data_IF_023996933543
#
_entry.id   IF_023996933543
#
_cell.length_a   1.000
_cell.length_b   1.000
_cell.length_c   1.000
_cell.angle_alpha   90.00
_cell.angle_beta   90.00
_cell.angle_gamma   90.00
#
_symmetry.space_group_name_H-M   'P 1'
#
loop_
_entity.id
_entity.type
_entity.pdbx_description
1 polymer ?
#
# COMPACT_ATOMS: atom_id res chain seq x y z
N UNK A 1 56.34 -62.70 -14.08
CA UNK A 1 55.80 -61.23 -13.41
C UNK A 1 54.69 -60.87 -14.39
N UNK A 2 53.71 -60.56 -14.15
CA UNK A 2 52.79 -59.21 -14.22
C UNK A 2 51.30 -59.69 -12.85
N UNK A 3 51.20 -58.93 -12.04
CA UNK A 3 49.84 -58.89 -11.10
C UNK A 3 49.64 -57.69 -12.13
N UNK A 4 48.12 -58.13 -12.65
CA UNK A 4 46.93 -57.00 -13.21
C UNK A 4 47.03 -56.40 -11.79
N UNK A 5 46.60 -55.66 -11.56
CA UNK A 5 46.39 -54.16 -10.70
C UNK A 5 44.88 -54.10 -11.23
N UNK A 6 43.90 -54.09 -9.91
CA UNK A 6 42.58 -53.65 -10.41
C UNK A 6 42.43 -52.37 -9.55
N UNK A 7 42.47 -51.24 -10.95
CA UNK A 7 42.16 -49.87 -10.79
C UNK A 7 40.45 -49.80 -10.11
N UNK A 8 40.67 -49.41 -9.17
CA UNK A 8 38.59 -48.95 -8.56
C UNK A 8 38.99 -47.31 -8.40
N UNK A 9 38.45 -46.89 -9.72
CA UNK A 9 37.75 -45.57 -10.22
C UNK A 9 36.72 -45.15 -8.85
N UNK A 10 37.21 -44.52 -7.98
CA UNK A 10 35.92 -43.87 -7.45
C UNK A 10 35.50 -42.85 -7.84
N UNK A 11 34.16 -42.67 -8.27
CA UNK A 11 33.30 -41.75 -9.03
C UNK A 11 33.51 -40.64 -7.97
N UNK A 12 33.89 -39.46 -7.93
CA UNK A 12 34.10 -38.48 -7.13
C UNK A 12 32.47 -37.42 -7.42
N UNK A 13 31.82 -37.78 -7.32
CA UNK A 13 30.39 -36.96 -7.71
C UNK A 13 30.45 -35.32 -6.87
N UNK A 14 31.16 -34.54 -7.59
CA UNK A 14 31.33 -33.16 -7.11
C UNK A 14 29.96 -32.82 -6.84
N UNK A 15 29.84 -32.52 -5.38
CA UNK A 15 28.91 -31.41 -4.80
C UNK A 15 28.13 -30.21 -5.61
N UNK A 16 27.59 -30.09 -6.79
CA UNK A 16 27.06 -28.61 -7.52
C UNK A 16 27.19 -27.57 -6.37
N UNK A 17 27.66 -26.84 -6.19
CA UNK A 17 26.68 -25.63 -5.36
C UNK A 17 25.12 -25.66 -5.27
N UNK A 18 24.88 -25.65 -4.51
CA UNK A 18 23.31 -25.22 -4.28
C UNK A 18 22.90 -24.30 -5.04
N UNK A 19 22.55 -23.70 -6.03
CA UNK A 19 21.92 -22.10 -6.59
C UNK A 19 21.35 -21.56 -5.64
N UNK A 20 21.84 -20.38 -5.22
CA UNK A 20 20.89 -19.36 -4.57
C UNK A 20 19.97 -19.11 -5.09
N UNK A 21 18.73 -19.87 -3.87
CA UNK A 21 17.24 -19.51 -4.66
C UNK A 21 17.40 -17.92 -4.55
N UNK A 22 17.05 -17.35 -5.05
CA UNK A 22 17.47 -15.96 -5.95
C UNK A 22 15.89 -15.92 -6.33
N UNK A 23 14.70 -15.26 -6.17
CA UNK A 23 13.21 -15.27 -7.19
C UNK A 23 12.75 -14.29 -6.63
N UNK A 24 12.43 -13.55 -7.94
CA UNK A 24 10.75 -12.76 -8.06
C UNK A 24 9.63 -13.58 -8.51
N UNK A 25 8.56 -13.55 -8.11
CA UNK A 25 7.32 -13.91 -8.67
C UNK A 25 6.62 -13.10 -9.13
N UNK A 26 6.05 -12.96 -10.46
CA UNK A 26 5.04 -12.15 -10.94
C UNK A 26 3.31 -13.15 -11.02
N UNK A 27 2.79 -13.02 -9.80
CA UNK A 27 0.82 -13.71 -9.90
C UNK A 27 0.74 -12.92 -11.20
N UNK A 28 0.97 -12.03 -12.12
CA UNK A 28 0.19 -12.42 -13.34
C UNK A 28 0.56 -12.83 -14.62
N UNK A 29 1.40 -13.56 -14.23
CA UNK A 29 1.56 -14.85 -15.35
C UNK A 29 2.46 -16.01 -14.57
N UNK A 30 2.53 -16.15 -12.82
CA UNK A 30 2.63 -17.55 -12.67
C UNK A 30 2.22 -17.82 -11.69
N UNK A 31 2.01 -19.08 -11.62
CA UNK A 31 1.91 -20.00 -10.32
C UNK A 31 2.74 -19.49 -9.31
N UNK A 32 2.94 -18.52 -8.09
CA UNK A 32 3.54 -18.23 -6.97
C UNK A 32 3.74 -19.20 -5.68
N UNK A 33 2.29 -19.95 -5.78
CA UNK A 33 1.64 -20.38 -4.74
C UNK A 33 2.60 -21.87 -4.89
N UNK A 34 2.66 -22.42 -5.81
CA UNK A 34 3.43 -23.51 -5.84
C UNK A 34 4.77 -23.43 -5.24
N UNK A 35 5.75 -22.47 -5.23
CA UNK A 35 7.10 -22.62 -4.90
C UNK A 35 7.13 -22.21 -3.32
N UNK A 36 5.59 -21.48 -2.78
CA UNK A 36 5.83 -21.61 -1.42
C UNK A 36 5.04 -22.67 -0.53
N UNK A 37 4.17 -23.23 -1.36
CA UNK A 37 3.50 -24.95 -0.61
C UNK A 37 4.84 -25.99 -0.91
N UNK A 38 5.39 -25.96 -1.80
CA UNK A 38 7.33 -26.57 -1.70
C UNK A 38 7.95 -26.36 -0.77
N UNK A 39 8.26 -24.67 -0.23
CA UNK A 39 9.42 -24.72 0.75
C UNK A 39 8.38 -25.09 2.01
N UNK A 40 6.99 -25.35 2.22
CA UNK A 40 6.13 -25.91 3.33
C UNK A 40 6.43 -26.90 3.32
N UNK A 41 6.46 -27.89 2.37
CA UNK A 41 6.08 -29.44 2.34
C UNK A 41 7.52 -29.78 2.61
N UNK A 42 8.95 -29.16 2.43
CA UNK A 42 10.17 -29.30 2.69
C UNK A 42 10.83 -29.16 4.13
N UNK A 43 9.64 -28.25 4.22
CA UNK A 43 10.55 -27.51 5.86
C UNK A 43 10.76 -28.56 6.63
N UNK A 44 12.04 -28.93 7.38
CA UNK A 44 11.93 -29.87 8.72
C UNK A 44 12.06 -29.34 9.89
N UNK A 45 12.47 -28.19 9.75
CA UNK A 45 12.73 -28.07 11.58
C UNK A 45 11.80 -26.80 11.71
N UNK A 46 11.55 -25.67 11.41
CA UNK A 46 10.64 -24.15 12.06
C UNK A 46 9.78 -24.25 10.73
N UNK A 47 8.82 -23.28 10.79
CA UNK A 47 7.65 -22.47 10.24
C UNK A 47 7.73 -21.53 10.90
N UNK A 48 7.64 -20.78 9.96
CA UNK A 48 7.20 -19.18 11.06
C UNK A 48 6.48 -17.93 10.14
N UNK A 49 4.78 -17.69 10.00
CA UNK A 49 4.48 -16.89 9.41
C UNK A 49 3.70 -15.68 10.22
N UNK A 50 3.90 -14.83 9.73
CA UNK A 50 3.31 -13.27 10.02
C UNK A 50 2.56 -12.95 8.63
N UNK A 51 0.97 -12.49 9.10
CA UNK A 51 -0.14 -12.03 7.98
C UNK A 51 -0.67 -11.48 8.44
N UNK A 52 -1.40 -10.26 7.76
CA UNK A 52 -2.49 -9.71 8.04
C UNK A 52 -3.69 -10.33 8.22
N UNK A 53 -4.32 -10.67 6.79
CA UNK A 53 -5.21 -12.12 6.58
C UNK A 53 -4.53 -12.94 5.47
N UNK A 54 -5.08 -14.36 6.05
CA UNK A 54 -5.09 -15.48 4.67
C UNK A 54 -6.41 -16.37 4.26
N UNK A 55 -6.79 -16.10 3.13
CA UNK A 55 -8.00 -16.79 2.55
C UNK A 55 -7.79 -18.87 2.17
N UNK A 56 -6.57 -18.84 1.42
CA UNK A 56 -6.25 -19.67 0.48
C UNK A 56 -6.51 -20.44 1.88
N UNK A 57 -6.93 -21.92 1.48
CA UNK A 57 -6.78 -22.93 2.57
C UNK A 57 -5.47 -23.63 2.51
N UNK A 58 -4.90 -24.10 0.93
CA UNK A 58 -3.77 -24.97 0.91
C UNK A 58 -3.15 -24.30 1.98
N UNK A 59 -2.79 -23.20 1.93
CA UNK A 59 -1.01 -22.70 2.71
C UNK A 59 -1.50 -23.52 4.11
N UNK A 60 -2.84 -23.65 4.58
CA UNK A 60 -3.37 -23.83 6.05
C UNK A 60 -3.29 -25.54 6.18
N UNK A 61 -3.31 -26.23 4.78
CA UNK A 61 -3.55 -27.94 5.01
C UNK A 61 -2.10 -28.52 4.63
N UNK A 62 -1.22 -27.34 3.80
CA UNK A 62 0.16 -28.02 3.81
C UNK A 62 0.88 -27.66 5.60
N UNK A 63 0.68 -26.15 6.55
CA UNK A 63 1.21 -25.86 7.18
C UNK A 63 1.57 -26.59 8.31
N UNK A 64 -0.42 -27.22 8.45
CA UNK A 64 -0.84 -28.67 9.75
C UNK A 64 -0.10 -29.77 9.50
N UNK A 65 -0.27 -29.97 7.95
CA UNK A 65 0.61 -32.01 7.86
C UNK A 65 2.26 -31.13 8.41
N UNK A 66 2.87 -30.30 8.06
CA UNK A 66 4.24 -30.73 8.81
C UNK A 66 4.28 -29.99 9.97
N UNK A 67 3.10 -29.26 10.97
CA UNK A 67 3.04 -29.39 12.44
C UNK A 67 2.68 -30.93 12.43
N UNK A 68 1.91 -31.89 12.22
CA UNK A 68 1.39 -32.93 12.57
C UNK A 68 2.55 -33.58 12.44
N UNK A 69 3.50 -33.36 11.34
CA UNK A 69 4.81 -33.99 11.15
C UNK A 69 5.90 -33.88 12.12
N UNK A 70 5.97 -33.29 13.05
CA UNK A 70 6.69 -32.57 14.00
C UNK A 70 7.78 -31.16 13.64
N UNK A 71 7.14 -30.42 12.85
CA UNK A 71 7.92 -29.36 12.33
C UNK A 71 7.46 -28.70 13.45
N UNK A 72 8.03 -27.58 14.04
CA UNK A 72 7.79 -26.27 14.96
C UNK A 72 6.92 -25.10 13.70
N UNK A 73 5.88 -24.85 14.04
CA UNK A 73 4.96 -23.81 13.97
C UNK A 73 4.67 -22.59 14.69
N UNK A 74 5.26 -21.59 14.19
CA UNK A 74 4.68 -20.32 14.56
C UNK A 74 3.64 -19.17 14.25
N UNK A 75 3.08 -18.53 14.56
CA UNK A 75 1.81 -17.87 13.33
C UNK A 75 2.12 -16.20 14.07
N UNK A 76 2.25 -15.37 13.80
CA UNK A 76 2.03 -13.74 14.09
C UNK A 76 0.87 -13.39 13.03
N UNK A 77 -0.31 -13.10 14.07
CA UNK A 77 -1.43 -13.11 13.19
C UNK A 77 -2.34 -11.59 13.47
N UNK A 78 -3.65 -11.42 12.82
CA UNK A 78 -4.31 -10.05 13.30
C UNK A 78 -5.58 -10.72 13.19
N UNK A 79 -6.22 -11.17 14.07
CA UNK A 79 -7.90 -11.17 13.75
C UNK A 79 -8.67 -9.91 13.46
N UNK A 80 -8.45 -9.25 13.52
CA UNK A 80 -8.85 -7.65 12.88
C UNK A 80 -9.23 -7.83 11.29
N UNK A 81 -8.30 -8.58 10.77
CA UNK A 81 -7.76 -8.80 9.41
C UNK A 81 -9.22 -9.38 8.29
N UNK A 82 -9.79 -10.52 9.28
CA UNK A 82 -11.42 -10.75 8.83
C UNK A 82 -12.29 -9.78 8.55
N UNK A 83 -12.26 -8.44 8.94
CA UNK A 83 -13.07 -7.42 8.60
C UNK A 83 -12.68 -7.00 7.26
N UNK A 84 -11.84 -7.34 6.61
CA UNK A 84 -11.36 -6.57 5.58
C UNK A 84 -11.44 -7.97 4.64
N UNK A 85 -10.85 -9.58 4.94
CA UNK A 85 -11.76 -10.67 4.94
C UNK A 85 -12.20 -11.60 5.63
N UNK A 86 -13.31 -12.13 4.88
CA UNK A 86 -14.21 -12.87 5.56
C UNK A 86 -13.47 -14.85 6.22
N UNK A 87 -12.86 -14.68 4.96
CA UNK A 87 -12.15 -16.18 5.10
C UNK A 87 -11.24 -16.63 6.48
N UNK A 88 -10.81 -15.27 6.36
CA UNK A 88 -9.44 -15.15 7.93
C UNK A 88 -10.01 -15.52 8.92
N UNK A 89 -11.12 -15.31 9.48
CA UNK A 89 -11.53 -16.06 10.65
C UNK A 89 -11.41 -18.15 10.53
N UNK A 90 -12.23 -18.61 9.26
CA UNK A 90 -12.11 -19.87 9.59
C UNK A 90 -10.78 -20.38 8.85
N UNK A 91 -9.34 -19.44 8.50
CA UNK A 91 -8.68 -20.00 8.70
C UNK A 91 -7.67 -20.04 9.76
N UNK A 92 -8.10 -19.11 10.55
CA UNK A 92 -7.92 -18.69 12.11
C UNK A 92 -8.11 -20.35 12.90
N UNK A 93 -9.50 -19.93 13.21
CA UNK A 93 -9.71 -21.28 13.46
C UNK A 93 -9.25 -22.71 13.25
N UNK A 94 -9.12 -22.86 11.75
CA UNK A 94 -8.51 -24.57 11.49
C UNK A 94 -7.13 -24.38 11.94
N UNK A 95 -6.09 -23.61 12.38
CA UNK A 95 -4.75 -23.69 12.89
C UNK A 95 -4.78 -23.47 14.50
N UNK A 96 -6.04 -22.95 15.02
CA UNK A 96 -6.35 -23.25 16.39
C UNK A 96 -6.80 -24.45 16.71
N UNK A 97 -7.61 -25.17 15.92
CA UNK A 97 -8.12 -26.66 16.03
C UNK A 97 -6.54 -27.33 15.73
N UNK A 98 -6.01 -27.44 15.17
CA UNK A 98 -4.88 -28.18 14.68
C UNK A 98 -4.02 -27.91 15.99
N UNK A 99 -3.89 -27.40 16.94
CA UNK A 99 -3.13 -27.04 17.92
C UNK A 99 -1.61 -26.27 17.95
N UNK A 100 -1.57 -25.26 16.27
CA UNK A 100 -0.34 -24.47 16.28
C UNK A 100 -0.65 -23.41 17.18
N UNK A 101 0.62 -23.31 17.61
CA UNK A 101 0.77 -21.94 18.64
C UNK A 101 0.08 -20.43 17.55
N UNK A 102 0.01 -19.55 18.06
CA UNK A 102 -0.32 -18.20 17.40
C UNK A 102 -0.30 -17.39 18.28
N UNK A 103 0.50 -16.12 18.38
CA UNK A 103 0.02 -15.00 18.53
C UNK A 103 -0.19 -13.81 18.09
N UNK A 104 -0.95 -12.98 18.59
CA UNK A 104 -1.73 -11.73 17.91
C UNK A 104 -1.28 -10.51 18.20
N UNK A 105 -1.46 -9.73 16.96
CA UNK A 105 -0.90 -7.59 17.25
C UNK A 105 -2.46 -7.50 18.44
N UNK A 106 -1.62 -6.72 19.18
CA UNK A 106 -2.37 -5.54 20.26
C UNK A 106 -2.60 -4.03 19.81
N UNK A 107 -1.19 -3.94 19.19
CA UNK A 107 -1.62 -2.33 19.48
C UNK A 107 -2.74 -1.91 18.06
N UNK A 108 -3.04 -0.62 18.43
CA UNK A 108 -3.58 0.11 17.44
C UNK A 108 -3.75 0.21 15.89
N UNK A 109 -2.96 -0.10 15.52
CA UNK A 109 -2.05 -0.37 14.12
C UNK A 109 -2.19 -2.01 14.01
N UNK A 110 -2.01 -2.14 12.56
CA UNK A 110 -2.17 -3.26 12.11
C UNK A 110 -0.91 -4.27 11.95
N UNK A 111 -0.80 -5.49 11.93
CA UNK A 111 0.38 -6.68 11.62
C UNK A 111 0.54 -6.70 10.18
N UNK A 112 0.99 -5.42 9.06
CA UNK A 112 1.03 -6.12 8.11
C UNK A 112 1.91 -6.45 7.13
N UNK A 113 2.48 -7.21 7.68
CA UNK A 113 3.37 -7.91 7.49
C UNK A 113 2.81 -10.09 6.52
N UNK A 114 3.62 -9.84 5.05
CA UNK A 114 3.61 -11.27 4.38
C UNK A 114 4.38 -11.86 4.44
N UNK A 115 5.14 -12.55 4.91
CA UNK A 115 6.13 -13.63 5.49
C UNK A 115 5.63 -14.91 5.36
N UNK A 116 6.50 -15.76 4.93
CA UNK A 116 6.96 -17.46 5.75
C UNK A 116 8.32 -17.31 5.66
N UNK A 117 8.59 -17.33 6.40
CA UNK A 117 10.58 -18.11 7.09
C UNK A 117 10.99 -19.76 7.54
N UNK A 118 11.27 -20.54 6.65
CA UNK A 118 11.81 -21.49 6.93
C UNK A 118 13.09 -22.01 7.30
N UNK A 119 13.13 -21.84 9.30
CA UNK A 119 14.32 -22.45 9.27
C UNK A 119 15.40 -23.32 8.99
N UNK A 120 14.88 -24.55 8.89
CA UNK A 120 16.11 -25.57 8.53
C UNK A 120 16.18 -25.81 6.53
N UNK A 121 15.22 -24.84 5.71
CA UNK A 121 16.02 -24.66 4.60
C UNK A 121 16.50 -23.24 4.53
N UNK A 122 16.65 -22.11 5.73
CA UNK A 122 17.56 -20.92 5.65
C UNK A 122 16.91 -19.84 4.30
N UNK A 123 15.57 -19.62 4.41
CA UNK A 123 14.35 -19.69 3.32
C UNK A 123 13.78 -18.54 3.97
N UNK A 124 13.14 -17.34 3.51
CA UNK A 124 12.43 -16.51 3.80
C UNK A 124 11.30 -16.24 2.03
N UNK A 125 10.59 -16.02 2.36
CA UNK A 125 9.39 -15.12 1.25
C UNK A 125 8.84 -13.88 2.38
N UNK A 126 9.15 -12.44 1.23
CA UNK A 126 8.44 -12.24 1.63
C UNK A 126 8.09 -10.95 0.40
N UNK A 127 6.35 -10.39 1.15
CA UNK A 127 6.08 -9.55 0.06
C UNK A 127 5.01 -8.70 0.19
N UNK A 128 4.16 -8.41 -0.78
CA UNK A 128 3.05 -7.18 -0.10
C UNK A 128 1.70 -8.29 0.05
N UNK A 129 1.62 -9.46 -0.63
CA UNK A 129 0.84 -10.07 -0.97
C UNK A 129 0.10 -11.18 0.26
N UNK A 130 -1.47 -10.25 0.50
CA UNK A 130 -1.86 -11.70 1.35
C UNK A 130 -1.87 -12.50 0.61
N UNK A 131 -2.09 -14.07 1.77
CA UNK A 131 -2.06 -15.09 1.45
C UNK A 131 -3.48 -15.74 1.20
N UNK A 132 -3.56 -15.23 -0.71
CA UNK A 132 -5.20 -15.39 -1.08
C UNK A 132 -4.94 -15.50 -2.16
N UNK A 133 -5.98 -15.86 -3.13
CA UNK A 133 -5.90 -17.08 -3.97
C UNK A 133 -5.11 -16.06 -5.07
N UNK A 134 -5.74 -14.91 -5.34
CA UNK A 134 -5.44 -14.04 -6.58
C UNK A 134 -4.28 -13.58 -6.52
N UNK A 135 -3.63 -13.62 -5.10
CA UNK A 135 -2.63 -12.75 -5.13
C UNK A 135 -1.11 -13.32 -5.28
N UNK A 136 -1.61 -14.75 -5.92
CA UNK A 136 -0.33 -15.64 -5.79
C UNK A 136 -0.78 -16.51 -6.79
N UNK A 137 -1.69 -16.54 -7.69
CA UNK A 137 -2.19 -17.03 -9.02
C UNK A 137 -2.98 -15.87 -9.89
N UNK A 138 -2.86 -16.16 -11.14
CA UNK A 138 -3.56 -15.54 -11.64
C UNK A 138 -5.02 -16.46 -12.02
N UNK A 139 -5.84 -16.33 -11.95
CA UNK A 139 -7.54 -16.41 -12.57
C UNK A 139 -7.37 -16.98 -14.11
N UNK A 140 -6.72 -15.84 -14.75
CA UNK A 140 -6.43 -15.65 -16.06
C UNK A 140 -5.29 -14.95 -16.17
N UNK A 141 -4.09 -15.33 -16.88
CA UNK A 141 -2.83 -14.53 -17.10
C UNK A 141 -3.14 -12.94 -17.41
N UNK A 142 -2.84 -12.22 -17.08
CA UNK A 142 -2.46 -10.64 -17.17
C UNK A 142 -3.75 -10.15 -17.06
N UNK A 143 -4.96 -10.83 -17.01
CA UNK A 143 -6.31 -9.87 -16.83
C UNK A 143 -7.17 -10.29 -15.72
N UNK A 144 -6.64 -10.96 -14.97
CA UNK A 144 -7.68 -11.23 -13.36
C UNK A 144 -6.43 -12.02 -12.38
N UNK A 145 -5.91 -11.04 -11.67
CA UNK A 145 -4.76 -11.33 -11.10
C UNK A 145 -4.56 -10.05 -9.67
N UNK A 146 -4.04 -9.95 -8.59
CA UNK A 146 -3.37 -8.54 -7.62
C UNK A 146 -1.92 -8.54 -8.51
N UNK A 147 -1.82 -7.52 -8.37
CA UNK A 147 -0.45 -7.10 -8.61
C UNK A 147 0.47 -7.31 -7.57
N UNK A 148 1.50 -8.06 -7.16
CA UNK A 148 2.61 -8.12 -6.15
C UNK A 148 4.25 -8.65 -7.26
N UNK A 149 4.66 -8.42 -6.31
CA UNK A 149 6.43 -8.68 -6.49
C UNK A 149 6.94 -9.91 -5.14
N UNK A 150 6.57 -11.04 -5.14
CA UNK A 150 6.37 -12.23 -4.75
C UNK A 150 7.97 -12.51 -4.40
N UNK A 151 8.92 -12.47 -3.37
CA UNK A 151 10.34 -12.76 -3.34
C UNK A 151 10.56 -13.83 -2.51
N UNK A 152 11.70 -14.73 -2.71
CA UNK A 152 11.84 -15.66 -2.29
C UNK A 152 13.11 -15.17 -2.70
N UNK A 153 13.68 -15.12 -1.10
CA UNK A 153 15.19 -15.59 -0.75
C UNK A 153 16.03 -16.62 0.23
N UNK A 154 17.32 -17.09 -0.53
CA UNK A 154 18.31 -17.45 0.55
C UNK A 154 19.69 -16.98 0.99
N UNK A 155 19.32 -15.42 0.77
CA UNK A 155 20.41 -15.02 0.83
C UNK A 155 20.46 -14.99 2.64
N UNK A 156 21.76 -15.03 3.23
CA UNK A 156 21.82 -15.76 5.13
C UNK A 156 21.55 -13.65 5.48
N UNK A 157 21.87 -12.71 4.86
CA UNK A 157 21.57 -11.48 5.56
C UNK A 157 19.73 -11.00 5.77
N UNK A 158 19.63 -11.20 4.42
CA UNK A 158 17.97 -10.91 4.60
C UNK A 158 17.19 -11.85 5.10
N UNK A 159 17.66 -13.38 5.51
CA UNK A 159 16.88 -14.59 6.43
C UNK A 159 16.96 -14.37 7.94
N UNK A 160 18.73 -14.07 8.06
CA UNK A 160 18.72 -13.49 9.17
C UNK A 160 18.01 -12.49 9.96
N UNK A 161 17.80 -11.31 9.39
CA UNK A 161 17.40 -10.02 9.41
C UNK A 161 15.76 -10.47 9.95
N UNK A 162 14.98 -11.55 9.03
CA UNK A 162 13.57 -11.91 9.18
C UNK A 162 13.54 -12.89 10.36
N UNK A 163 15.05 -13.98 10.57
CA UNK A 163 14.41 -14.45 11.68
C UNK A 163 14.84 -13.76 13.24
N UNK A 164 15.47 -12.88 13.18
CA UNK A 164 15.54 -11.82 14.11
C UNK A 164 14.49 -11.07 14.34
N UNK A 165 13.99 -10.61 13.65
CA UNK A 165 12.53 -9.89 13.75
C UNK A 165 11.41 -10.38 13.97
N UNK A 166 11.55 -11.47 13.37
CA UNK A 166 10.11 -12.84 14.04
C UNK A 166 10.18 -13.04 15.25
N UNK A 167 11.24 -12.98 15.95
CA UNK A 167 11.72 -13.51 17.28
C UNK A 167 11.36 -12.35 18.30
N UNK A 168 11.99 -11.44 17.35
CA UNK A 168 11.59 -9.90 18.27
C UNK A 168 10.32 -9.65 18.54
N UNK A 169 9.41 -9.63 17.53
CA UNK A 169 7.57 -10.09 17.86
C UNK A 169 7.15 -11.20 18.62
N UNK A 170 8.05 -12.07 18.13
CA UNK A 170 7.01 -13.60 19.10
C UNK A 170 7.67 -13.10 20.39
N UNK A 171 8.19 -12.47 20.88
CA UNK A 171 8.57 -12.46 22.55
C UNK A 171 7.84 -11.50 23.07
N UNK A 172 7.35 -10.42 22.13
CA UNK A 172 7.03 -8.66 22.68
C UNK A 172 5.48 -9.05 23.21
N UNK A 173 6.05 -9.00 24.59
CA UNK A 173 4.53 -8.87 25.34
C UNK A 173 3.59 -7.60 25.46
N UNK A 174 4.24 -6.58 24.74
CA UNK A 174 3.47 -5.46 24.27
C UNK A 174 2.81 -5.20 23.25
N UNK A 175 3.34 -5.46 22.14
CA UNK A 175 2.60 -5.07 20.87
C UNK A 175 1.81 -6.28 20.30
N UNK A 176 2.20 -7.59 21.05
CA UNK A 176 1.69 -8.76 20.91
C UNK A 176 0.92 -9.92 22.42
N UNK A 177 0.27 -10.20 21.97
CA UNK A 177 -0.84 -11.51 23.08
C UNK A 177 -1.00 -12.63 22.54
N UNK A 178 -0.78 -13.45 23.33
CA UNK A 178 -1.07 -14.88 23.15
C UNK A 178 -2.76 -14.67 22.33
N UNK A 179 -3.18 -15.76 21.35
CA UNK A 179 -4.16 -15.88 20.56
C UNK A 179 -4.69 -17.31 20.69
N UNK A 180 -4.00 -18.31 20.41
CA UNK A 180 -4.35 -19.87 20.15
C UNK A 180 -3.25 -21.01 20.80
N UNK A 181 -3.48 -21.61 21.43
CA UNK A 181 -2.43 -23.18 21.75
C UNK A 181 -1.02 -22.23 22.30
N UNK A 182 -1.30 -21.24 23.10
CA UNK A 182 0.46 -20.75 23.39
C UNK A 182 0.54 -21.36 25.01
N UNK A 183 1.35 -22.37 25.22
CA UNK A 183 1.26 -23.38 26.27
C UNK A 183 2.42 -23.23 27.47
N UNK A 184 3.37 -22.51 26.75
CA UNK A 184 4.32 -22.48 27.45
C UNK A 184 4.84 -20.56 26.90
N UNK A 185 5.15 -19.80 27.69
CA UNK A 185 6.04 -18.48 27.76
C UNK A 185 6.57 -18.18 26.19
N UNK A 186 6.47 -17.48 24.78
CA UNK A 186 7.34 -17.38 23.92
C UNK A 186 8.62 -17.38 24.16
N UNK A 187 9.16 -18.03 23.59
CA UNK A 187 10.92 -18.39 23.55
C UNK A 187 10.82 -17.52 21.91
N UNK A 188 12.73 -17.30 22.22
CA UNK A 188 13.69 -17.18 20.73
C UNK A 188 13.61 -18.33 19.71
N UNK A 189 13.44 -18.87 18.81
CA UNK A 189 14.11 -19.74 18.07
C UNK A 189 15.46 -19.30 17.39
N UNK A 190 15.76 -18.28 17.06
CA UNK A 190 17.14 -17.93 16.43
C UNK A 190 18.12 -17.47 16.56
N UNK A 191 19.28 -16.93 16.85
CA UNK A 191 20.12 -16.16 17.49
C UNK A 191 19.75 -14.95 17.18
N UNK A 192 20.78 -13.81 17.99
CA UNK A 192 20.08 -12.34 17.82
C UNK A 192 21.39 -11.84 16.49
N UNK A 193 20.78 -12.09 15.53
CA UNK A 193 21.35 -11.96 14.14
C UNK A 193 21.35 -9.98 14.23
N UNK A 194 22.54 -9.79 13.33
CA UNK A 194 21.91 -7.60 12.93
C UNK A 194 21.17 -7.86 11.97
N UNK A 195 20.39 -6.51 11.89
CA UNK A 195 19.52 -6.16 10.36
C UNK A 195 20.14 -6.25 9.65
N UNK A 196 20.40 -6.53 8.42
CA UNK A 196 20.84 -6.12 6.92
C UNK A 196 19.89 -4.62 7.11
N UNK A 197 21.23 -3.71 6.57
CA UNK A 197 21.00 -2.12 6.17
C UNK A 197 20.03 -1.94 5.32
N UNK A 198 19.92 -2.45 4.07
CA UNK A 198 18.89 -2.49 3.01
C UNK A 198 17.15 -2.74 3.17
N UNK A 199 17.37 -3.87 4.50
CA UNK A 199 16.33 -3.97 4.95
C UNK A 199 15.79 -2.56 5.84
N UNK A 200 14.49 -2.52 5.97
CA UNK A 200 13.21 -1.52 6.54
C UNK A 200 12.04 -1.79 7.65
N UNK A 201 12.04 -2.05 8.64
CA UNK A 201 10.68 -2.32 9.44
C UNK A 201 10.54 -1.53 10.36
N UNK A 202 9.06 -0.46 9.87
CA UNK A 202 8.55 0.15 9.83
C UNK A 202 7.59 -0.72 11.22
N UNK A 203 7.45 0.25 12.70
CA UNK A 203 7.48 1.97 12.73
C UNK A 203 8.79 1.92 13.43
N UNK A 204 9.50 1.31 13.69
CA UNK A 204 11.12 1.51 14.04
C UNK A 204 12.32 2.27 13.33
N UNK A 205 11.83 1.92 12.07
CA UNK A 205 12.60 2.87 11.35
C UNK A 205 11.74 3.44 10.38
N UNK A 206 11.74 4.68 10.24
CA UNK A 206 10.58 5.33 8.89
C UNK A 206 11.00 5.42 7.56
N UNK A 207 9.87 4.51 6.80
CA UNK A 207 9.89 4.35 5.07
C UNK A 207 10.07 5.51 4.63
N UNK A 208 9.26 6.57 5.18
CA UNK A 208 9.01 7.91 4.45
C UNK A 208 10.19 8.54 4.52
N UNK A 209 10.68 9.00 5.67
CA UNK A 209 12.16 9.87 5.81
C UNK A 209 13.48 9.21 4.94
N UNK A 210 13.18 7.70 4.46
CA UNK A 210 14.34 6.99 3.85
C UNK A 210 13.92 7.13 2.15
N UNK A 211 12.56 6.56 1.56
CA UNK A 211 12.13 6.84 0.84
C UNK A 211 12.26 8.00 -0.26
N UNK A 212 11.55 9.03 0.63
CA UNK A 212 11.56 10.28 0.01
C UNK A 212 13.63 11.32 -0.24
N UNK A 213 14.25 10.68 0.54
CA UNK A 213 15.62 10.79 0.53
C UNK A 213 16.10 10.26 -0.78
N UNK A 214 16.04 9.37 -1.77
CA UNK A 214 16.37 8.50 -2.52
C UNK A 214 15.37 9.40 -3.56
N UNK A 215 14.48 9.57 -3.62
CA UNK A 215 13.60 10.72 -4.24
C UNK A 215 14.44 11.96 -4.77
N UNK A 216 14.71 12.44 -3.60
CA UNK A 216 15.61 13.46 -3.85
C UNK A 216 16.79 13.64 -4.59
N UNK A 217 17.30 12.43 -4.46
CA UNK A 217 19.07 12.22 -5.17
C UNK A 217 18.82 12.04 -6.26
N UNK A 218 17.55 11.11 -7.19
CA UNK A 218 17.70 10.81 -7.79
C UNK A 218 17.64 11.24 -9.14
N UNK A 219 18.53 10.98 -10.44
CA UNK A 219 19.10 11.77 -11.13
C UNK A 219 18.62 11.34 -12.79
N UNK A 220 17.91 9.84 -13.05
CA UNK A 220 17.35 9.87 -14.08
C UNK A 220 16.48 10.13 -14.15
N UNK A 221 15.45 8.64 -13.36
CA UNK A 221 13.65 8.59 -13.70
C UNK A 221 13.46 7.56 -12.22
N UNK A 222 12.10 7.88 -12.40
CA UNK A 222 11.08 7.26 -11.04
C UNK A 222 10.01 6.87 -11.75
N UNK A 223 10.05 5.51 -11.37
CA UNK A 223 8.85 4.73 -11.65
C UNK A 223 8.42 4.21 -10.53
N UNK A 224 6.74 4.24 -9.98
CA UNK A 224 6.23 4.16 -9.14
C UNK A 224 4.94 2.91 -9.26
N UNK A 225 4.94 1.96 -8.69
CA UNK A 225 3.43 1.28 -8.80
C UNK A 225 3.15 1.10 -7.42
N UNK A 226 1.99 1.63 -7.11
CA UNK A 226 1.66 2.16 -4.98
C UNK A 226 -0.08 1.95 -5.37
N UNK A 227 -0.63 1.02 -4.80
CA UNK A 227 -1.81 1.15 -3.96
C UNK A 227 -2.37 1.79 -3.47
N UNK A 228 -1.71 2.92 -2.70
CA UNK A 228 -2.57 3.44 -2.09
C UNK A 228 -1.41 4.69 -1.13
N UNK A 229 -2.05 5.83 -1.37
CA UNK A 229 -1.16 7.21 -1.21
C UNK A 229 -1.69 8.82 -0.57
N UNK A 230 -2.13 8.08 0.73
CA UNK A 230 -2.68 8.98 1.28
C UNK A 230 -1.54 10.29 2.02
N UNK A 231 -0.47 9.67 2.01
CA UNK A 231 0.50 10.50 2.74
C UNK A 231 1.49 11.25 2.12
N UNK A 232 1.01 12.54 1.76
CA UNK A 232 1.15 14.14 1.11
C UNK A 232 2.74 13.83 0.82
N UNK A 233 4.12 13.65 2.01
CA UNK A 233 5.16 13.75 1.89
C UNK A 233 6.01 12.77 0.17
N UNK A 234 5.43 11.95 0.18
CA UNK A 234 5.69 11.18 -1.00
C UNK A 234 5.53 11.87 -2.13
N UNK A 235 4.47 12.57 -2.39
CA UNK A 235 3.50 13.00 -3.36
C UNK A 235 4.11 14.76 -3.76
N UNK A 236 4.58 15.26 -3.14
CA UNK A 236 5.67 16.36 -2.76
C UNK A 236 7.02 16.03 -3.11
N UNK A 237 7.25 14.88 -2.78
CA UNK A 237 8.90 14.74 -3.33
C UNK A 237 8.83 13.75 -4.58
N UNK A 238 7.78 13.32 -5.21
CA UNK A 238 8.22 12.67 -6.82
C UNK A 238 7.63 14.22 -7.30
N UNK A 239 6.46 15.50 -6.93
CA UNK A 239 6.27 16.37 -7.69
C UNK A 239 7.80 17.28 -7.98
N UNK A 240 8.38 17.19 -7.05
CA UNK A 240 10.04 17.93 -6.67
C UNK A 240 11.16 17.05 -7.94
N UNK A 241 10.83 15.93 -7.81
CA UNK A 241 11.64 15.07 -9.01
C UNK A 241 11.39 16.05 -10.13
N UNK A 242 9.97 15.89 -10.51
CA UNK A 242 9.69 16.48 -11.77
C UNK A 242 10.04 18.15 -12.34
N UNK A 243 9.76 18.62 -11.01
CA UNK A 243 10.47 20.03 -11.17
C UNK A 243 12.16 19.95 -11.37
N UNK A 244 12.71 18.96 -10.79
CA UNK A 244 14.26 19.11 -11.71
C UNK A 244 14.91 18.33 -12.90
N UNK A 245 13.59 18.16 -13.14
CA UNK A 245 13.74 17.25 -14.87
C UNK A 245 13.57 16.19 -14.83
N UNK A 246 13.80 15.28 -13.61
CA UNK A 246 13.28 14.10 -13.07
C UNK A 246 12.28 13.67 -13.46
N UNK A 247 12.02 12.52 -15.11
CA UNK A 247 10.69 12.07 -15.47
C UNK A 247 10.05 10.87 -14.17
N UNK A 248 8.69 11.32 -13.65
CA UNK A 248 7.90 10.43 -13.27
C UNK A 248 6.72 9.47 -13.53
N UNK A 249 6.87 8.34 -13.27
CA UNK A 249 5.93 7.59 -13.93
C UNK A 249 4.81 6.60 -12.82
N UNK A 250 3.80 6.95 -12.82
CA UNK A 250 2.52 6.10 -11.54
C UNK A 250 2.05 5.31 -12.18
N UNK A 251 1.81 3.84 -12.15
CA UNK A 251 0.63 3.09 -11.75
C UNK A 251 0.38 2.94 -10.18
N UNK A 252 -0.80 3.47 -10.22
CA UNK A 252 -2.19 3.28 -8.89
C UNK A 252 -3.58 2.51 -9.48
N UNK A 253 -4.12 2.31 -7.85
CA UNK A 253 -5.33 1.93 -7.54
C UNK A 253 -6.60 2.90 -8.01
N UNK A 254 -7.43 2.61 -8.98
CA UNK A 254 -8.53 3.36 -9.01
C UNK A 254 -10.10 3.31 -8.30
N UNK A 255 -9.77 2.23 -7.45
CA UNK A 255 -10.09 1.82 -5.84
C UNK A 255 -10.25 2.64 -4.91
N UNK A 256 -8.60 2.90 -4.69
CA UNK A 256 -8.19 3.76 -3.44
C UNK A 256 -8.59 5.37 -4.00
N UNK A 257 -7.99 5.70 -4.86
CA UNK A 257 -8.46 7.48 -6.04
C UNK A 257 -9.71 7.71 -5.60
N UNK A 258 -10.49 6.84 -5.45
CA UNK A 258 -11.96 7.19 -5.12
C UNK A 258 -12.64 6.84 -4.15
N UNK A 259 -12.03 6.37 -2.99
CA UNK A 259 -11.75 5.08 -1.94
C UNK A 259 -12.66 6.70 -0.22
N UNK A 260 -14.01 6.69 -0.39
CA UNK A 260 -14.30 7.34 0.49
C UNK A 260 -13.67 7.56 2.29
N UNK A 261 -13.12 6.37 2.49
CA UNK A 261 -12.74 6.22 3.56
C UNK A 261 -11.29 6.40 3.51
N UNK A 262 -10.56 7.29 2.52
CA UNK A 262 -9.23 7.55 2.20
C UNK A 262 -8.98 8.73 1.04
N UNK A 263 -9.89 9.73 1.60
CA UNK A 263 -10.25 10.88 0.84
C UNK A 263 -8.78 11.72 0.05
N UNK A 264 -7.52 11.87 0.96
CA UNK A 264 -6.84 12.18 0.68
C UNK A 264 -5.50 11.35 -0.38
N UNK A 265 -6.01 10.19 -0.88
CA UNK A 265 -5.68 9.33 -2.05
C UNK A 265 -6.14 10.53 -3.24
N UNK A 266 -7.00 10.41 -3.44
CA UNK A 266 -7.47 11.51 -4.40
C UNK A 266 -6.88 12.70 -4.76
N UNK A 267 -6.57 13.41 -3.70
CA UNK A 267 -5.61 14.55 -3.37
C UNK A 267 -4.32 14.35 -3.80
N UNK A 268 -3.84 13.84 -3.53
CA UNK A 268 -2.35 13.19 -4.01
C UNK A 268 -2.04 12.92 -5.57
N UNK A 269 -2.91 12.04 -5.77
CA UNK A 269 -2.57 11.66 -7.29
C UNK A 269 -3.46 12.93 -8.14
N UNK A 270 -4.00 13.67 -7.77
CA UNK A 270 -4.73 14.74 -8.71
C UNK A 270 -3.35 15.73 -8.52
N UNK A 271 -2.55 16.14 -7.16
CA UNK A 271 -1.55 17.11 -7.47
C UNK A 271 -0.13 16.26 -8.34
N UNK A 272 0.37 14.87 -8.13
CA UNK A 272 1.33 14.20 -8.85
C UNK A 272 1.12 14.82 -10.26
N UNK A 273 -0.31 14.26 -10.72
CA UNK A 273 -0.96 14.53 -12.41
C UNK A 273 -1.07 16.05 -12.49
N UNK A 274 -1.51 17.15 -11.86
CA UNK A 274 -1.00 18.26 -12.35
C UNK A 274 0.70 18.57 -12.24
N UNK A 275 1.27 18.25 -11.13
CA UNK A 275 2.73 18.30 -11.09
C UNK A 275 3.67 18.09 -12.21
N UNK A 276 2.89 17.24 -13.28
CA UNK A 276 3.64 16.58 -14.11
C UNK A 276 4.21 15.11 -14.48
N UNK A 277 3.63 14.29 -13.20
CA UNK A 277 3.82 13.09 -13.12
C UNK A 277 2.96 12.30 -14.07
N UNK A 278 3.12 11.22 -14.93
CA UNK A 278 2.57 10.58 -15.84
C UNK A 278 2.00 9.50 -14.97
N UNK A 279 0.63 9.55 -14.99
CA UNK A 279 -0.03 8.39 -13.83
C UNK A 279 -0.95 7.63 -15.25
N UNK A 280 -0.64 6.19 -15.12
CA UNK A 280 -1.88 5.29 -15.36
C UNK A 280 -3.00 4.79 -14.20
N UNK A 281 -3.77 4.08 -14.80
CA UNK A 281 -4.43 3.11 -13.32
C UNK A 281 -4.79 2.05 -14.29
N UNK A 282 -5.14 1.05 -13.06
CA UNK A 282 -5.28 -0.35 -13.05
C UNK A 282 -6.89 -0.37 -14.23
N UNK A 283 -6.25 -1.69 -14.86
CA UNK A 283 -7.29 -1.54 -16.26
C UNK A 283 -7.76 -3.52 -15.71
N UNK A 284 -7.04 -4.53 -15.42
CA UNK A 284 -7.30 -5.56 -15.70
C UNK A 284 -8.33 -5.79 -14.28
N UNK A 285 -8.36 -6.62 -14.02
CA UNK A 285 -9.93 -7.11 -13.51
C UNK A 285 -9.61 -7.32 -11.97
N UNK A 286 -8.61 -8.02 -11.30
CA UNK A 286 -8.25 -7.77 -9.97
C UNK A 286 -7.88 -6.50 -9.41
N UNK A 287 -6.39 -6.39 -9.05
CA UNK A 287 -6.09 -5.17 -7.34
C UNK A 287 -4.89 -4.72 -8.33
N UNK A 288 -4.41 -3.48 -8.07
CA UNK A 288 -3.18 -2.94 -8.26
C UNK A 288 -2.40 -2.95 -6.35
N UNK A 289 -2.13 -3.61 -5.89
CA UNK A 289 -1.73 -3.74 -4.68
C UNK A 289 -0.48 -3.68 -4.59
N UNK A 290 0.33 -3.62 -5.98
CA UNK A 290 2.01 -4.09 -5.26
C UNK A 290 2.74 -2.18 -5.03
N UNK A 291 3.28 -2.61 -3.76
CA UNK A 291 4.05 -1.08 -3.93
C UNK A 291 5.57 -1.14 -4.15
N UNK A 292 5.98 -0.78 -5.03
CA UNK A 292 7.11 -0.50 -5.58
C UNK A 292 7.65 0.57 -5.74
N UNK A 293 8.76 1.49 -5.98
CA UNK A 293 9.64 2.38 -6.35
C UNK A 293 11.04 1.88 -7.17
N UNK A 294 11.15 2.21 -8.58
CA UNK A 294 12.29 1.85 -9.22
C UNK A 294 13.31 3.25 -9.46
N UNK A 295 14.39 3.44 -9.25
CA UNK A 295 15.60 4.63 -9.03
C UNK A 295 16.42 4.31 -9.98
N UNK A 296 16.33 4.43 -10.95
CA UNK A 296 16.81 4.52 -12.29
C UNK A 296 18.41 4.71 -12.29
N UNK A 297 18.71 5.87 -11.59
CA UNK A 297 19.81 6.64 -12.06
C UNK A 297 21.02 5.93 -10.64
N UNK A 298 19.83 5.80 -9.50
CA UNK A 298 20.87 5.12 -8.23
C UNK A 298 20.29 3.68 -8.34
N UNK A 299 20.00 2.85 -9.41
CA UNK A 299 19.81 1.53 -9.86
C UNK A 299 19.38 0.59 -8.50
N UNK A 300 18.14 1.33 -7.71
CA UNK A 300 17.79 1.61 -6.52
C UNK A 300 16.10 0.88 -7.13
N UNK A 301 15.87 -0.37 -6.38
CA UNK A 301 14.43 -0.69 -6.10
C UNK A 301 14.19 -0.67 -4.61
N UNK A 302 12.93 -0.40 -4.65
CA UNK A 302 12.06 -0.06 -3.06
C UNK A 302 10.78 -0.73 -3.05
N UNK A 303 11.03 -2.33 -2.03
CA UNK A 303 9.45 -2.69 -2.19
C UNK A 303 9.40 -3.85 -1.10
N UNK A 304 8.17 -4.35 -0.84
CA UNK A 304 7.49 -4.48 0.21
C UNK A 304 6.22 -4.23 1.02
N UNK A 305 5.93 -4.16 1.96
CA UNK A 305 4.22 -4.16 2.18
C UNK A 305 4.10 -2.48 2.49
N UNK A 306 4.80 -1.55 2.40
CA UNK A 306 4.68 -0.30 2.60
C UNK A 306 3.64 0.35 2.07
N UNK A 307 2.55 1.39 1.89
CA UNK A 307 1.68 2.12 0.81
C UNK A 307 2.58 3.60 1.65
N UNK A 308 2.30 4.32 0.33
CA UNK A 308 2.66 6.05 0.77
C UNK A 308 1.67 6.38 1.66
N UNK A 309 1.61 5.73 2.93
CA UNK A 309 1.12 6.21 4.18
C UNK A 309 1.23 6.35 5.07
N UNK A 310 0.69 7.28 6.24
CA UNK A 310 1.09 7.79 7.81
C UNK A 310 1.24 6.36 8.44
N UNK A 311 -0.02 5.26 8.36
CA UNK A 311 0.49 4.71 9.15
C UNK A 311 1.64 3.37 8.91
N UNK A 312 1.57 3.13 7.40
CA UNK A 312 2.96 2.33 7.15
C UNK A 312 4.34 2.60 7.57
N UNK A 313 4.54 4.49 7.46
CA UNK A 313 5.46 4.77 8.15
C UNK A 313 5.65 4.72 9.71
N UNK A 314 4.95 4.96 10.42
CA UNK A 314 4.72 5.03 11.68
C UNK A 314 4.02 4.36 12.30
N UNK A 315 3.00 3.11 12.30
CA UNK A 315 2.33 2.42 13.21
C UNK A 315 2.42 1.41 12.67
N UNK A 316 1.98 0.58 11.25
CA UNK A 316 1.63 -0.93 11.28
C UNK A 316 3.35 -0.93 11.16
N UNK A 317 3.02 -2.65 11.51
CA UNK A 317 4.37 -3.48 11.45
C UNK A 317 4.56 -3.62 10.12
N UNK A 318 5.38 -3.53 9.43
CA UNK A 318 5.59 -3.64 7.70
C UNK A 318 7.29 -4.88 7.64
N UNK A 319 7.57 -4.45 6.53
CA UNK A 319 9.22 -4.91 5.90
C UNK A 319 9.12 -4.27 4.11
N UNK A 320 10.51 -3.64 4.13
CA UNK A 320 10.53 -3.29 3.17
C UNK A 320 11.82 -3.59 2.68
N UNK A 321 12.40 -3.15 1.58
CA UNK A 321 13.74 -3.87 0.85
C UNK A 321 14.00 -3.11 -0.03
N UNK A 322 15.07 -1.96 0.24
CA UNK A 322 16.19 -1.05 -0.75
C UNK A 322 17.35 -1.58 -0.97
N UNK A 323 17.13 -1.64 -2.01
CA UNK A 323 17.77 -3.05 -2.79
C UNK A 323 18.50 -2.13 -3.63
N UNK A 324 20.02 -2.09 -4.23
CA UNK A 324 20.90 -1.22 -5.43
C UNK A 324 21.93 -2.70 -5.85
N UNK A 325 22.24 -3.14 -5.37
CA UNK A 325 23.12 -4.81 -5.91
C UNK A 325 22.86 -5.98 -6.46
N UNK A 326 21.36 -6.09 -6.68
CA UNK A 326 20.99 -7.14 -7.42
C UNK A 326 20.69 -6.30 -8.79
N UNK A 327 21.40 -6.19 -9.72
CA UNK A 327 20.81 -5.46 -11.09
C UNK A 327 19.93 -6.37 -11.90
N UNK A 328 19.77 -8.03 -11.95
CA UNK A 328 18.71 -8.60 -12.04
C UNK A 328 17.41 -8.39 -12.03
N UNK A 329 17.51 -8.19 -10.53
CA UNK A 329 16.20 -7.83 -9.61
C UNK A 329 15.77 -6.48 -10.38
N UNK A 330 16.57 -5.22 -10.40
CA UNK A 330 16.30 -3.98 -11.28
C UNK A 330 16.35 -4.56 -12.03
N UNK A 331 16.20 -5.01 -13.37
CA UNK A 331 15.81 -5.64 -14.84
C UNK A 331 14.41 -6.36 -14.47
N UNK A 332 14.32 -6.97 -13.65
CA UNK A 332 12.75 -7.68 -13.38
C UNK A 332 11.87 -6.36 -13.37
N UNK A 333 12.12 -5.96 -12.34
CA UNK A 333 11.01 -4.93 -12.17
C UNK A 333 10.80 -3.71 -12.94
N UNK A 334 12.26 -3.09 -13.71
CA UNK A 334 11.88 -2.58 -15.04
C UNK A 334 11.15 -3.45 -16.09
N UNK A 335 11.39 -4.63 -16.16
CA UNK A 335 10.63 -4.96 -16.95
C UNK A 335 9.12 -5.32 -17.20
N UNK A 336 8.97 -5.78 -15.80
CA UNK A 336 7.60 -5.91 -14.79
C UNK A 336 6.74 -4.54 -15.27
N UNK A 337 7.04 -3.44 -15.31
CA UNK A 337 6.23 -1.83 -15.06
C UNK A 337 6.02 -1.58 -16.27
N UNK A 338 7.32 -1.52 -17.01
CA UNK A 338 6.96 -1.30 -18.70
C UNK A 338 6.17 -2.08 -19.34
N UNK A 339 6.17 -3.43 -19.05
CA UNK A 339 4.64 -3.91 -19.26
C UNK A 339 3.50 -3.72 -19.60
N UNK A 340 3.36 -3.22 -18.20
CA UNK A 340 2.01 -2.87 -17.45
C UNK A 340 1.68 -1.94 -17.92
N UNK A 341 2.96 -0.76 -18.27
CA UNK A 341 3.10 0.35 -18.66
C UNK A 341 2.50 0.60 -20.15
N UNK A 342 3.52 -0.44 -21.10
CA UNK A 342 3.42 -0.40 -22.60
C UNK A 342 1.79 -0.97 -23.04
N UNK A 343 1.35 -1.86 -22.42
CA UNK A 343 0.50 -2.77 -23.09
C UNK A 343 -0.79 -2.17 -23.99
N UNK A 344 -0.67 -2.42 -24.92
CA UNK A 344 -1.53 -1.66 -25.53
C UNK A 344 -2.53 -2.97 -26.34
N UNK A 345 -2.16 -3.80 -26.48
CA UNK A 345 -3.31 -4.26 -27.08
C UNK A 345 -2.94 -6.51 -26.54
N UNK A 346 -3.99 -7.18 -27.10
CA UNK A 346 -3.89 -8.06 -25.64
C UNK A 346 -4.75 -7.92 -24.58
N UNK A 347 -4.28 -8.29 -23.30
CA UNK A 347 -4.93 -8.29 -21.93
C UNK A 347 -4.44 -7.15 -21.35
N UNK A 348 -4.88 -6.07 -21.59
CA UNK A 348 -4.62 -4.29 -20.97
C UNK A 348 -4.44 -4.61 -19.66
N UNK A 349 -3.28 -4.56 -18.96
CA UNK A 349 -3.30 -4.08 -17.60
C UNK A 349 -3.92 -2.92 -16.97
N UNK A 350 -3.06 -1.95 -17.54
CA UNK A 350 -3.29 -0.10 -17.10
C UNK A 350 -3.86 0.70 -18.19
N UNK A 351 -4.37 1.39 -18.27
CA UNK A 351 -4.91 2.53 -18.46
C UNK A 351 -4.83 4.12 -18.23
N UNK A 352 -5.02 4.79 -19.34
CA UNK A 352 -4.45 6.40 -18.92
C UNK A 352 -4.61 7.32 -17.97
N UNK A 353 -4.48 7.43 -16.65
CA UNK A 353 -5.21 7.88 -15.75
C UNK A 353 -6.02 9.12 -16.23
N UNK A 354 -7.36 9.70 -16.27
CA UNK A 354 -8.34 10.75 -16.32
C UNK A 354 -8.75 11.65 -15.04
N UNK A 355 -8.32 12.58 -14.55
CA UNK A 355 -8.99 13.13 -13.18
C UNK A 355 -10.44 13.46 -12.78
N UNK A 356 -11.12 13.39 -12.29
CA UNK A 356 -12.26 12.63 -12.21
C UNK A 356 -13.16 14.91 -11.06
N UNK A 357 -14.12 14.59 -11.52
CA UNK A 357 -14.75 16.08 -11.22
C UNK A 357 -15.02 15.82 -9.77
N UNK A 358 -15.23 17.00 -8.79
CA UNK A 358 -15.69 17.09 -7.06
C UNK A 358 -16.99 16.90 -7.22
N UNK A 359 -17.54 16.68 -6.30
CA UNK A 359 -18.95 17.03 -6.30
C UNK A 359 -19.82 18.31 -6.24
N UNK A 360 -20.98 18.34 -6.82
CA UNK A 360 -21.83 19.69 -6.61
C UNK A 360 -22.01 20.06 -4.97
N UNK A 361 -21.27 20.95 -4.57
CA UNK A 361 -21.30 21.78 -3.11
C UNK A 361 -23.07 21.94 -2.90
N UNK A 362 -23.59 21.52 -1.67
CA UNK A 362 -24.65 21.63 -1.03
C UNK A 362 -24.90 22.51 -0.02
N UNK A 363 -25.48 23.79 -0.09
CA UNK A 363 -25.41 24.75 0.53
C UNK A 363 -26.09 24.37 1.84
N UNK A 364 -25.63 24.52 3.19
CA UNK A 364 -26.26 25.22 4.67
C UNK A 364 -26.63 26.18 5.07
N UNK A 365 -25.50 27.25 5.04
CA UNK A 365 -26.32 28.58 5.21
C UNK A 365 -25.84 29.75 4.62
N UNK A 366 -26.42 30.53 3.92
CA UNK A 366 -27.91 30.59 4.95
C UNK A 366 -28.95 29.92 4.95
N UNK A 367 -30.12 29.60 5.61
CA UNK A 367 -31.08 28.50 5.96
C UNK A 367 -32.02 27.78 4.78
N UNK A 368 -32.09 28.60 4.15
CA UNK A 368 -32.51 28.26 2.57
C UNK A 368 -32.05 29.59 1.58
N UNK A 369 -32.28 28.90 0.32
CA UNK A 369 -32.22 29.96 -0.74
C UNK A 369 -33.44 31.21 -0.47
N UNK A 370 -33.18 32.56 -0.50
CA UNK A 370 -34.15 33.51 -0.52
C UNK A 370 -33.82 33.89 0.96
N UNK A 371 -33.49 33.52 2.01
CA UNK A 371 -33.26 33.50 3.33
C UNK A 371 -33.98 34.92 3.61
N UNK A 372 -34.37 35.71 4.62
CA UNK A 372 -34.46 36.91 5.45
C UNK A 372 -33.65 36.91 6.59
N UNK A 373 -33.69 38.62 6.42
CA UNK A 373 -33.25 38.56 8.00
C UNK A 373 -32.04 37.93 8.51
N UNK A 374 -31.29 37.90 7.94
CA UNK A 374 -30.12 37.32 7.88
C UNK A 374 -28.90 38.38 8.68
N UNK A 375 -27.85 37.83 9.42
CA UNK A 375 -27.06 38.67 9.75
C UNK A 375 -25.91 39.35 9.08
N UNK A 376 -26.05 40.62 9.01
CA UNK A 376 -24.73 41.62 8.24
C UNK A 376 -23.58 40.88 8.76
N UNK A 377 -23.71 40.67 9.50
CA UNK A 377 -21.67 39.69 9.65
C UNK A 377 -22.52 37.84 9.02
N UNK A 378 -22.28 37.87 7.36
CA UNK A 378 -23.01 36.73 6.87
C UNK A 378 -21.55 35.54 7.36
N UNK A 379 -22.11 34.43 7.12
CA UNK A 379 -21.62 33.24 6.78
C UNK A 379 -21.76 32.57 5.91
N UNK A 380 -21.21 32.05 4.38
CA UNK A 380 -21.80 30.92 3.56
C UNK A 380 -21.23 29.36 4.06
N UNK A 381 -21.77 28.72 4.56
CA UNK A 381 -21.81 27.65 4.68
C UNK A 381 -22.52 26.11 3.82
N UNK A 382 -21.74 25.79 3.39
CA UNK A 382 -21.84 24.17 2.34
C UNK A 382 -20.95 23.17 3.09
N UNK A 383 -21.68 22.08 2.46
CA UNK A 383 -20.80 20.50 2.40
C UNK A 383 -20.15 20.35 0.87
N UNK A 384 -19.05 20.28 0.69
CA UNK A 384 -18.31 20.05 -0.76
C UNK A 384 -18.28 19.10 -1.00
N UNK A 385 -17.90 17.87 -0.08
CA UNK A 385 -18.11 16.22 -0.39
C UNK A 385 -16.65 15.88 -0.37
N UNK A 386 -16.16 14.55 -0.26
CA UNK A 386 -15.03 14.24 -0.52
C UNK A 386 -13.96 14.03 -1.30
N UNK A 387 -14.22 15.08 -2.51
CA UNK A 387 -13.18 14.97 -3.33
C UNK A 387 -13.30 16.93 -3.75
N UNK A 388 -13.36 17.61 -3.17
CA UNK A 388 -13.55 18.98 -3.26
C UNK A 388 -12.49 19.31 -2.40
N UNK A 389 -11.44 20.27 -3.01
CA UNK A 389 -10.46 21.00 -1.73
C UNK A 389 -10.25 21.95 -1.67
N UNK A 390 -10.53 22.57 -3.26
CA UNK A 390 -10.86 24.59 -3.39
C UNK A 390 -11.83 24.84 -3.55
N UNK A 391 -11.99 26.01 -3.29
CA UNK A 391 -13.73 26.57 -3.55
C UNK A 391 -13.14 28.02 -4.23
N UNK A 392 -14.05 28.35 -5.00
CA UNK A 392 -14.04 29.50 -5.62
C UNK A 392 -15.41 29.91 -4.94
N UNK A 393 -15.61 31.25 -4.85
CA UNK A 393 -16.53 32.02 -4.04
C UNK A 393 -17.20 33.23 -5.01
N UNK A 394 -18.61 33.14 -5.22
CA UNK A 394 -18.80 34.28 -6.15
C UNK A 394 -19.78 34.56 -4.63
N UNK A 395 -19.91 36.26 -4.78
CA UNK A 395 -20.46 36.90 -4.15
C UNK A 395 -20.86 38.15 -4.70
N UNK A 396 -22.18 38.80 -4.45
CA UNK A 396 -22.53 40.31 -4.44
C UNK A 396 -24.27 40.44 -4.60
N UNK A 397 -24.58 41.74 -5.48
CA UNK A 397 -25.84 42.15 -5.22
C UNK A 397 -26.55 41.78 -6.54
N UNK A 398 -25.58 41.18 -7.42
CA UNK A 398 -26.15 41.45 -9.07
C UNK A 398 -26.72 39.39 -8.67
N UNK A 399 -27.97 39.27 -9.25
CA UNK A 399 -28.20 37.72 -9.38
C UNK A 399 -27.22 37.04 -10.08
N UNK A 400 -26.34 37.55 -11.10
CA UNK A 400 -24.98 36.67 -11.18
C UNK A 400 -24.17 37.47 -10.78
N UNK A 401 -23.38 36.76 -9.56
CA UNK A 401 -22.54 37.18 -8.59
C UNK A 401 -21.64 37.21 -9.13
N UNK A 402 -20.57 38.51 -9.21
CA UNK A 402 -19.10 38.22 -9.55
C UNK A 402 -18.45 37.14 -8.59
N UNK A 403 -16.98 37.00 -9.09
CA UNK A 403 -16.12 36.13 -8.66
C UNK A 403 -15.61 37.14 -7.18
N UNK A 404 -15.43 36.56 -6.30
CA UNK A 404 -14.92 37.31 -5.02
C UNK A 404 -14.19 36.60 -4.14
N UNK A 405 -14.01 35.44 -4.28
CA UNK A 405 -12.71 35.31 -3.82
C UNK A 405 -12.03 33.49 -4.64
N UNK A 406 -11.05 33.05 -4.75
CA UNK A 406 -10.57 32.22 -5.96
C UNK A 406 -9.67 31.27 -4.90
N UNK A 407 -9.96 29.78 -5.31
CA UNK A 407 -8.78 28.66 -4.75
C UNK A 407 -8.42 28.37 -3.24
N UNK A 408 -9.79 28.87 -2.72
CA UNK A 408 -10.00 28.44 -1.17
C UNK A 408 -9.57 26.80 -1.10
N UNK A 409 -8.23 27.07 -0.32
CA UNK A 409 -8.24 25.36 0.40
C UNK A 409 -9.00 25.47 1.54
N UNK A 410 -10.23 24.80 1.51
CA UNK A 410 -11.58 24.63 2.83
C UNK A 410 -11.82 22.97 2.71
N UNK A 411 -11.36 22.32 1.72
CA UNK A 411 -11.53 20.64 1.99
C UNK A 411 -10.49 20.38 1.99
N UNK A 412 -10.84 18.49 1.81
CA UNK A 412 -12.12 17.83 1.91
C UNK A 412 -13.05 17.82 2.91
N UNK A 413 -14.09 17.22 2.56
CA UNK A 413 -15.14 16.96 3.37
C UNK A 413 -14.86 15.31 3.84
N UNK A 414 -14.44 14.46 4.78
CA UNK A 414 -14.12 13.64 5.35
C UNK A 414 -14.77 12.99 5.76
N UNK A 415 -16.17 13.54 6.48
CA UNK A 415 -17.02 12.71 6.83
C UNK A 415 -18.24 13.26 5.91
N UNK A 416 -19.89 12.79 6.25
CA UNK A 416 -20.49 13.31 5.76
C UNK A 416 -21.18 14.87 6.91
N UNK A 417 -20.58 14.42 7.76
CA UNK A 417 -21.07 16.02 8.78
C UNK A 417 -20.14 17.30 8.58
N UNK A 418 -19.16 17.08 7.77
CA UNK A 418 -17.97 17.68 7.77
C UNK A 418 -18.61 19.35 7.03
N UNK A 419 -18.75 20.45 6.99
CA UNK A 419 -19.15 21.51 5.96
C UNK A 419 -17.64 22.25 6.36
N UNK A 420 -17.49 23.17 5.23
CA UNK A 420 -16.84 24.00 4.98
C UNK A 420 -17.49 25.53 5.08
N UNK A 421 -16.64 26.81 5.32
CA UNK A 421 -17.50 28.14 5.48
C UNK A 421 -17.17 28.85 5.05
N UNK A 422 -17.09 30.25 4.52
CA UNK A 422 -16.20 31.10 4.00
C UNK A 422 -17.18 32.31 4.93
N UNK A 423 -16.46 33.35 5.87
CA UNK A 423 -17.11 34.41 6.08
C UNK A 423 -16.79 35.76 5.48
N UNK A 424 -17.74 36.61 5.14
CA UNK A 424 -18.02 37.90 4.11
C UNK A 424 -17.13 38.88 5.21
N UNK A 425 -15.89 39.27 4.73
CA UNK A 425 -14.48 39.79 5.58
C UNK A 425 -15.31 41.49 6.21
N UNK A 426 -16.65 41.52 5.91
CA UNK A 426 -17.76 42.99 6.11
C UNK A 426 -18.83 42.86 6.51
N UNK A 427 -18.94 44.34 7.22
CA UNK A 427 -20.06 44.12 7.62
C UNK A 427 -21.31 44.56 6.34
N UNK A 428 -22.44 43.68 5.60
CA UNK A 428 -23.22 43.86 4.43
C UNK A 428 -24.24 45.00 5.16
N UNK A 429 -24.75 45.68 4.07
CA UNK A 429 -25.80 46.57 3.74
C UNK A 429 -27.01 45.77 4.70
N UNK A 430 -27.68 47.16 5.27
CA UNK A 430 -28.81 46.65 6.08
C UNK A 430 -30.14 46.69 4.59
N UNK A 431 -31.16 45.52 4.92
CA UNK A 431 -32.28 45.10 4.02
C UNK A 431 -31.76 45.18 2.38
N UNK A 432 -30.51 44.43 2.18
CA UNK A 432 -29.88 43.96 0.96
C UNK A 432 -30.11 42.90 0.29
N UNK A 433 -30.47 42.53 -0.75
CA UNK A 433 -30.42 41.73 -1.05
C UNK A 433 -28.93 40.74 -1.53
N UNK A 434 -28.63 39.61 -1.31
CA UNK A 434 -26.75 39.55 -1.86
C UNK A 434 -27.29 37.85 -2.53
N UNK A 435 -26.58 37.88 -4.00
CA UNK A 435 -26.42 36.73 -4.15
C UNK A 435 -25.05 35.91 -3.67
N UNK A 436 -25.44 34.78 -3.99
CA UNK A 436 -23.78 33.60 -3.80
C UNK A 436 -23.67 32.46 -4.66
N UNK A 437 -22.83 31.93 -5.42
CA UNK A 437 -22.48 30.48 -5.74
C UNK A 437 -20.94 29.88 -5.21
N UNK A 438 -20.76 28.77 -5.44
CA UNK A 438 -19.89 28.07 -4.87
C UNK A 438 -19.62 27.45 -5.93
N UNK A 439 -18.13 27.32 -6.11
CA UNK A 439 -18.04 26.62 -6.99
C UNK A 439 -16.80 25.70 -7.13
N UNK A 440 -16.77 24.46 -6.55
CA UNK A 440 -15.63 23.24 -5.73
C UNK A 440 -14.80 23.03 -6.69
N UNK A 441 -13.57 22.57 -6.43
CA UNK A 441 -12.34 21.94 -7.33
C UNK A 441 -11.71 20.76 -6.57
N UNK A 442 -11.37 20.07 -7.56
CA UNK A 442 -10.45 19.25 -7.17
C UNK A 442 -8.88 19.34 -7.36
N UNK A 443 -7.35 18.91 -6.67
CA UNK A 443 -6.38 19.35 -6.94
C UNK A 443 -6.27 19.68 -8.48
N UNK A 444 -6.21 18.27 -9.24
CA UNK A 444 -6.16 18.52 -10.75
C UNK A 444 -7.07 19.58 -11.69
N UNK A 445 -7.87 20.52 -10.94
CA UNK A 445 -8.61 21.34 -11.13
C UNK A 445 -9.91 21.40 -11.69
N UNK A 446 -10.34 20.13 -11.81
CA UNK A 446 -11.46 19.72 -12.23
C UNK A 446 -12.92 20.47 -11.63
N UNK A 447 -13.66 20.67 -11.60
CA UNK A 447 -15.09 21.63 -11.24
C UNK A 447 -16.61 21.36 -11.08
N UNK A 448 -16.80 21.71 -10.52
CA UNK A 448 -18.53 21.21 -9.95
C UNK A 448 -18.97 22.74 -9.29
N UNK A 449 -20.57 23.39 -10.25
CA UNK A 449 -21.10 24.53 -9.72
C UNK A 449 -22.08 24.56 -8.76
N UNK A 450 -22.11 24.98 -7.70
CA UNK A 450 -23.27 24.95 -7.37
C UNK A 450 -24.71 25.86 -7.89
N UNK A 451 -26.03 25.92 -7.38
CA UNK A 451 -26.76 26.85 -7.88
C UNK A 451 -26.05 28.44 -6.93
N UNK A 452 -27.55 28.93 -7.82
CA UNK A 452 -27.09 30.87 -7.33
C UNK A 452 -28.07 30.07 -6.10
N UNK A 453 -27.59 31.20 -5.09
CA UNK A 453 -28.25 31.30 -4.07
C UNK A 453 -28.44 32.93 -3.55
N UNK A 454 -29.72 33.22 -2.88
CA UNK A 454 -30.12 34.66 -2.69
C UNK A 454 -30.26 34.58 -1.15
N UNK A 455 -29.90 35.44 -0.53
CA UNK A 455 -30.65 35.90 0.54
C UNK A 455 -30.52 37.41 1.34
N UNK A 456 -31.14 38.16 2.01
CA UNK A 456 -31.66 39.34 2.51
C UNK A 456 -31.46 39.61 3.96
N UNK A 457 -30.54 40.54 4.30
CA UNK A 457 -29.82 40.93 5.23
C UNK A 457 -31.23 42.41 6.18
N UNK A 458 -30.44 41.18 7.81
CA UNK A 458 -31.25 42.42 8.64
C UNK A 458 -31.08 43.52 8.62
N UNK A 459 -32.09 44.33 9.23
CA UNK A 459 -31.24 46.02 9.69
C UNK A 459 -30.55 45.89 10.53
#
# INVERSE_FOLDING_TARGET
>A
MRRVALCVCSLLLAARPAAALERLCDPAAENCRTQLLSLIDNERQEIDVGFWFMEDNHYVQHIVARFNAGVRVRLLVDPRGSASSPYNQGVLDAFASAGIPMRKGVTSSILHWKMALFGGQHVVEFSGANFSDNAWHPVSPYTNYIDESIYFTNDPDIVNSFMRKFDDSWVDHTSFADYANITNPPARSYGAYSIDPALNFPPAQSYTQRSIALYGKEPSAIDVSMYRITQQAHADAVVKAVARGVPVRLITEPNEYRNPKRVWDAWNVDRMWKGGVKIRMRAHAGLSHQKSVILYGQRTVIFGSSNWSSPSDNSQQEHNYFVNDKAWMLTWFIDQFNRKWNNSTGAIETKAFTPLPPDTPKYKAPSANGAGGVSRTARLVWYGGPWAHYYDIYFGTSSTPPLYAAGKLLGPSETTSETQSYLIPFTLAAHTTYYFRIVSKTAAGKSASGPVWSFTTGG
#
